data_IF_876635973588
#
_entry.id   IF_876635973588
#
_cell.length_a   1.000
_cell.length_b   1.000
_cell.length_c   1.000
_cell.angle_alpha   90.00
_cell.angle_beta   90.00
_cell.angle_gamma   90.00
#
_symmetry.space_group_name_H-M   'P 1'
#
loop_
_entity.id
_entity.type
_entity.pdbx_description
1 polymer ?
#
# COMPACT_ATOMS: atom_id res chain seq x y z
N UNK A 1 11.19 29.04 -2.19
CA UNK A 1 11.04 28.01 -3.12
C UNK A 1 9.76 27.11 -3.34
N UNK A 2 8.92 27.38 -4.45
CA UNK A 2 7.99 26.67 -4.30
C UNK A 2 8.21 25.21 -4.71
N UNK A 3 7.49 24.38 -3.75
CA UNK A 3 7.63 22.96 -3.96
C UNK A 3 7.28 22.55 -5.86
N UNK A 4 8.24 22.35 -6.21
CA UNK A 4 7.73 21.99 -8.13
C UNK A 4 6.14 21.00 -7.85
N UNK A 5 5.55 21.80 -8.74
CA UNK A 5 4.30 21.16 -9.75
C UNK A 5 4.32 19.06 -10.15
N UNK A 6 4.81 18.56 -8.95
CA UNK A 6 4.16 16.93 -8.60
C UNK A 6 2.64 17.03 -8.93
N UNK A 7 1.91 16.08 -9.76
CA UNK A 7 0.72 15.84 -10.09
C UNK A 7 0.62 15.03 -8.73
N UNK A 8 -0.78 15.34 -8.31
CA UNK A 8 -1.37 14.29 -6.90
C UNK A 8 -1.47 13.15 -7.37
N UNK A 9 -0.98 12.11 -6.74
CA UNK A 9 -1.04 10.39 -7.22
C UNK A 9 -2.44 10.14 -6.38
N UNK A 10 -2.64 10.57 -5.68
CA UNK A 10 -3.79 10.50 -4.62
C UNK A 10 -4.35 12.15 -3.89
N UNK A 11 -5.61 12.10 -4.46
CA UNK A 11 -6.30 13.44 -3.80
C UNK A 11 -7.78 12.74 -3.16
N UNK A 12 -7.90 13.30 -1.98
CA UNK A 12 -9.25 13.27 -1.00
C UNK A 12 -9.65 14.59 -0.97
N UNK A 13 -10.66 14.50 -1.22
CA UNK A 13 -11.74 15.74 -0.64
C UNK A 13 -13.01 15.98 -0.02
N UNK A 14 -13.27 16.04 1.29
CA UNK A 14 -14.30 15.97 2.29
C UNK A 14 -14.45 14.36 2.33
N UNK A 15 -13.52 13.77 2.59
CA UNK A 15 -13.81 12.01 2.27
C UNK A 15 -14.25 11.28 3.48
N UNK A 16 -15.26 11.08 3.30
CA UNK A 16 -15.76 10.41 5.06
C UNK A 16 -16.01 8.82 4.67
N UNK A 17 -16.44 8.19 5.22
CA UNK A 17 -16.56 6.38 5.86
C UNK A 17 -17.54 6.44 7.23
N UNK A 18 -18.58 6.29 6.83
CA UNK A 18 -19.23 5.82 8.15
C UNK A 18 -20.09 4.57 8.21
N UNK A 19 -20.01 3.98 9.11
CA UNK A 19 -20.79 2.77 9.61
C UNK A 19 -21.98 2.85 10.66
N UNK A 20 -22.74 1.86 10.10
CA UNK A 20 -23.75 1.75 11.60
C UNK A 20 -23.89 0.37 11.47
N UNK A 21 -23.80 0.38 12.94
CA UNK A 21 -23.71 -0.88 14.00
C UNK A 21 -24.60 -0.69 14.70
N UNK A 22 -25.71 -1.26 14.72
CA UNK A 22 -27.60 -1.17 15.20
C UNK A 22 -27.73 -0.04 15.22
N UNK A 23 -28.23 1.02 16.41
CA UNK A 23 -27.86 2.33 16.65
C UNK A 23 -26.87 3.05 16.67
N UNK A 24 -25.57 2.83 16.72
CA UNK A 24 -24.69 3.57 16.70
C UNK A 24 -23.57 3.92 15.47
N UNK A 25 -23.16 5.03 15.47
CA UNK A 25 -22.67 5.06 14.06
C UNK A 25 -20.87 5.68 14.38
N UNK A 26 -20.61 4.99 13.45
CA UNK A 26 -18.80 4.79 13.72
C UNK A 26 -18.22 5.47 12.48
N UNK A 27 -18.03 6.93 12.46
CA UNK A 27 -17.09 8.09 12.06
C UNK A 27 -16.06 7.05 11.70
N UNK A 28 -15.66 5.98 10.75
CA UNK A 28 -14.46 6.12 10.79
C UNK A 28 -13.35 6.57 10.31
N UNK A 29 -13.57 7.34 8.94
CA UNK A 29 -13.56 8.89 7.85
C UNK A 29 -14.54 9.57 8.26
N UNK A 30 -13.58 10.95 8.45
CA UNK A 30 -14.96 12.06 8.76
C UNK A 30 -14.39 12.98 8.37
N UNK A 31 -14.41 13.35 6.74
CA UNK A 31 -14.32 14.85 6.36
C UNK A 31 -12.87 14.88 6.16
N UNK A 32 -11.95 13.97 5.66
CA UNK A 32 -10.38 13.85 5.58
C UNK A 32 -10.56 14.36 3.93
N UNK A 33 -9.57 15.63 3.86
CA UNK A 33 -8.84 16.36 2.96
C UNK A 33 -7.27 16.14 2.63
N UNK A 34 -7.02 15.59 1.63
CA UNK A 34 -5.67 14.97 1.55
C UNK A 34 -4.79 15.02 0.30
N UNK A 35 -3.94 15.31 -0.05
CA UNK A 35 -3.20 15.21 -1.55
C UNK A 35 -2.28 14.22 -1.39
N UNK A 36 -1.38 13.25 -2.04
CA UNK A 36 -0.38 12.99 -2.14
C UNK A 36 0.85 12.74 -2.92
N UNK A 37 1.56 13.17 -3.89
CA UNK A 37 2.35 13.57 -4.20
C UNK A 37 2.94 12.34 -5.53
N UNK A 38 2.84 12.10 -6.89
CA UNK A 38 3.50 11.03 -7.53
C UNK A 38 5.02 10.70 -7.45
N UNK A 39 5.64 9.53 -6.62
CA UNK A 39 6.48 9.55 -6.06
C UNK A 39 6.81 9.68 -4.45
N UNK A 40 6.23 10.00 -4.16
CA UNK A 40 5.55 10.36 -2.31
C UNK A 40 5.96 9.16 -1.65
N UNK A 41 7.11 9.13 -0.61
CA UNK A 41 6.51 8.40 0.10
C UNK A 41 5.95 8.99 1.34
N UNK A 42 4.67 8.54 1.48
CA UNK A 42 3.87 8.85 3.24
C UNK A 42 3.63 7.81 3.96
N UNK A 43 3.70 8.42 5.38
CA UNK A 43 3.54 6.98 6.25
C UNK A 43 2.32 8.16 6.94
N UNK A 44 1.27 7.10 7.16
CA UNK A 44 -0.29 7.44 8.15
C UNK A 44 0.18 7.00 9.35
N UNK A 45 -0.21 7.65 10.14
CA UNK A 45 0.60 7.65 11.76
C UNK A 45 -1.13 7.38 12.95
N UNK A 46 -1.13 6.68 13.95
CA UNK A 46 -2.17 6.82 14.45
C UNK A 46 -2.03 5.47 15.64
N UNK A 47 -3.12 5.57 16.65
CA UNK A 47 -3.34 4.97 17.15
C UNK A 47 -4.22 3.90 16.82
N UNK A 48 -4.61 2.32 17.27
CA UNK A 48 -5.58 1.33 16.80
C UNK A 48 -7.20 1.77 16.89
N UNK A 49 -7.69 1.71 15.77
CA UNK A 49 -9.43 2.59 15.31
C UNK A 49 -9.22 4.16 14.73
N UNK A 50 -8.00 4.82 14.76
CA UNK A 50 -8.20 5.99 14.33
C UNK A 50 -8.46 6.28 13.19
N UNK A 51 -8.59 5.13 12.39
CA UNK A 51 -9.35 5.13 10.39
C UNK A 51 -8.33 5.58 10.03
N UNK A 52 -7.06 4.64 9.96
CA UNK A 52 -6.47 4.60 8.76
C UNK A 52 -6.14 3.51 8.01
N UNK A 53 -6.76 2.23 8.22
CA UNK A 53 -7.01 1.66 7.22
C UNK A 53 -8.40 1.39 6.83
N UNK A 54 -9.21 1.86 7.32
CA UNK A 54 -10.78 2.72 7.08
C UNK A 54 -9.98 3.73 5.28
N UNK A 55 -9.66 4.31 5.62
CA UNK A 55 -9.16 5.25 4.68
C UNK A 55 -7.90 4.94 3.56
N UNK A 56 -7.24 3.87 4.04
CA UNK A 56 -6.73 2.97 2.93
C UNK A 56 -7.13 1.95 2.17
N UNK A 57 -8.47 1.64 2.68
CA UNK A 57 -9.30 0.53 2.11
C UNK A 57 -9.80 1.93 0.75
N UNK A 58 -10.61 2.79 1.19
CA UNK A 58 -10.99 4.03 0.46
C UNK A 58 -10.28 4.41 -0.86
N UNK A 59 -8.97 4.03 -0.55
CA UNK A 59 -7.79 4.82 -1.57
C UNK A 59 -7.30 3.47 -2.29
N UNK A 60 -7.76 2.16 -1.58
CA UNK A 60 -7.27 0.96 -2.55
C UNK A 60 -8.51 0.04 -3.36
N UNK A 61 -10.01 1.28 -3.36
CA UNK A 61 -10.68 0.90 -4.26
C UNK A 61 -11.81 0.04 -3.66
N UNK A 62 -11.26 -0.45 -2.36
CA UNK A 62 -11.98 -1.65 -1.47
C UNK A 62 -12.88 -1.49 -0.72
N UNK A 63 -13.42 -0.32 -0.39
CA UNK A 63 -14.50 0.02 -0.02
C UNK A 63 -15.25 1.67 -0.72
N UNK A 64 -16.12 1.76 -0.40
CA UNK A 64 -17.00 3.31 -1.10
C UNK A 64 -17.31 4.27 0.08
N UNK A 65 -16.90 5.48 -0.63
CA UNK A 65 -17.05 6.20 0.55
C UNK A 65 -18.80 6.74 0.84
N UNK A 66 -19.10 7.45 2.20
CA UNK A 66 -20.20 7.74 2.58
C UNK A 66 -20.65 8.99 1.74
N UNK A 67 -19.47 10.07 2.01
CA UNK A 67 -19.51 11.25 1.38
C UNK A 67 -17.91 11.59 0.79
N UNK A 68 -18.17 12.67 -0.18
CA UNK A 68 -16.79 13.01 -0.38
C UNK A 68 -16.20 12.33 -1.51
N UNK A 69 -15.10 12.53 -2.33
CA UNK A 69 -14.71 12.32 -3.46
C UNK A 69 -13.06 11.50 -3.04
N UNK A 70 -12.35 10.69 -3.39
CA UNK A 70 -10.81 9.68 -3.81
C UNK A 70 -10.82 9.94 -5.17
N UNK A 71 -9.69 10.60 -5.64
CA UNK A 71 -8.99 10.57 -7.03
C UNK A 71 -7.83 9.71 -6.81
N UNK A 72 -7.46 8.67 -7.48
CA UNK A 72 -5.95 8.60 -7.53
C UNK A 72 -5.72 8.10 -9.15
N UNK A 73 -4.64 8.83 -9.65
CA UNK A 73 -3.56 8.77 -10.55
C UNK A 73 -5.44 9.05 -11.89
N UNK A 74 -5.59 10.55 -11.38
CA UNK A 74 -6.64 11.13 -12.14
C UNK A 74 -8.40 10.28 -12.47
N UNK A 75 -8.40 9.07 -11.85
CA UNK A 75 -9.56 8.12 -11.84
C UNK A 75 -10.29 8.39 -10.19
N UNK A 76 -11.98 9.14 -10.21
CA UNK A 76 -12.91 9.67 -9.59
C UNK A 76 -13.09 7.76 -8.80
N UNK A 77 -12.88 7.70 -7.97
CA UNK A 77 -13.25 5.75 -7.54
C UNK A 77 -14.16 5.76 -7.41
N UNK A 78 -15.04 7.33 -6.35
CA UNK A 78 -16.57 7.31 -6.24
C UNK A 78 -17.32 7.07 -7.41
N UNK A 79 -17.18 7.74 -8.89
CA UNK A 79 -17.64 7.25 -9.76
C UNK A 79 -17.58 5.51 -10.88
N UNK A 80 -16.38 5.10 -10.53
CA UNK A 80 -16.32 3.94 -11.42
C UNK A 80 -17.25 2.82 -10.56
N UNK A 81 -17.74 2.17 -11.90
CA UNK A 81 -18.44 0.83 -11.50
C UNK A 81 -17.77 -0.55 -11.07
N UNK A 82 -17.84 -0.85 -10.55
CA UNK A 82 -17.65 -2.91 -10.16
C UNK A 82 -16.45 -3.16 -10.69
N UNK A 83 -16.68 -3.34 -12.01
CA UNK A 83 -15.82 -3.57 -13.07
C UNK A 83 -14.46 -2.96 -13.15
N UNK A 84 -14.58 -1.44 -13.44
CA UNK A 84 -13.93 -0.25 -13.51
C UNK A 84 -13.01 -0.54 -12.16
N UNK A 85 -13.63 -1.14 -10.48
CA UNK A 85 -12.37 -0.95 -9.90
C UNK A 85 -11.95 -2.51 -9.53
N UNK A 86 -11.84 -3.00 -10.17
CA UNK A 86 -11.50 -4.33 -10.37
C UNK A 86 -10.40 -4.21 -11.30
N UNK A 87 -10.21 -3.30 -12.47
CA UNK A 87 -9.42 -3.12 -13.31
C UNK A 87 -8.67 -2.25 -12.51
N UNK A 88 -8.88 -0.80 -11.86
CA UNK A 88 -8.51 0.25 -11.03
C UNK A 88 -7.41 -0.63 -9.85
N UNK A 89 -8.08 -2.09 -9.20
CA UNK A 89 -7.06 -2.76 -8.43
C UNK A 89 -6.32 -4.10 -8.93
N UNK A 90 -6.33 -3.77 -10.02
CA UNK A 90 -5.26 -4.93 -11.16
C UNK A 90 -4.45 -4.33 -11.26
N UNK A 91 -4.62 -2.96 -11.75
CA UNK A 91 -3.48 -1.85 -12.58
C UNK A 91 -2.75 -0.63 -12.37
N UNK A 92 -3.27 -0.27 -10.77
CA UNK A 92 -3.26 1.56 -10.29
C UNK A 92 -2.65 1.26 -9.38
N UNK A 93 -2.51 0.15 -8.67
CA UNK A 93 -2.83 -0.07 -6.87
C UNK A 93 -2.24 -1.55 -6.62
N UNK A 94 -1.14 -0.81 -5.79
CA UNK A 94 -0.40 -2.64 -5.28
C UNK A 94 -1.22 -2.47 -3.37
N UNK A 95 -1.51 -3.72 -2.77
CA UNK A 95 -0.97 -3.66 -1.53
C UNK A 95 -0.73 -4.71 -0.33
N UNK A 96 0.05 -4.35 0.07
CA UNK A 96 0.69 -5.32 0.72
C UNK A 96 -0.31 -5.13 2.35
N UNK A 97 -0.17 -6.30 2.88
CA UNK A 97 -1.23 -6.51 4.12
C UNK A 97 -0.13 -7.23 5.41
N UNK A 98 -0.96 -6.72 6.73
CA UNK A 98 0.16 -6.76 7.68
C UNK A 98 0.04 -8.58 7.95
N UNK A 99 -0.81 -9.59 7.37
CA UNK A 99 -1.20 -10.88 7.77
C UNK A 99 -0.46 -11.26 6.14
N UNK A 100 0.31 -10.56 5.37
CA UNK A 100 0.41 -11.55 4.32
C UNK A 100 -0.60 -11.92 2.92
N UNK A 101 -1.62 -12.37 3.31
CA UNK A 101 -2.57 -13.04 2.60
C UNK A 101 -2.11 -13.98 1.69
N UNK A 102 -1.30 -14.66 1.61
CA UNK A 102 -1.18 -15.45 0.60
C UNK A 102 -2.16 -16.15 0.98
N UNK A 103 -2.27 -17.17 -0.55
CA UNK A 103 -2.94 -18.33 -0.65
C UNK A 103 -2.00 -19.45 -0.03
N UNK A 104 -2.46 -20.35 1.26
CA UNK A 104 -1.76 -21.71 1.35
C UNK A 104 -1.57 -22.76 0.26
N UNK A 105 -2.55 -22.80 -0.20
CA UNK A 105 -2.37 -24.26 -1.10
C UNK A 105 -1.87 -23.92 -2.49
N UNK A 106 -1.48 -22.71 -2.66
CA UNK A 106 -0.77 -22.21 -3.83
C UNK A 106 0.68 -21.97 -3.95
N UNK A 107 1.59 -22.72 -4.64
CA UNK A 107 2.89 -21.96 -4.63
C UNK A 107 3.52 -20.77 -4.35
N UNK A 108 4.52 -20.27 -4.26
CA UNK A 108 5.21 -18.96 -4.23
C UNK A 108 4.54 -17.87 -5.13
N UNK A 109 5.45 -18.79 -6.51
CA UNK A 109 5.19 -18.49 -7.90
C UNK A 109 3.66 -18.20 -8.67
N UNK A 110 2.33 -19.00 -8.16
CA UNK A 110 1.59 -19.13 -8.45
C UNK A 110 0.53 -17.66 -7.60
N UNK A 111 1.05 -17.93 -6.13
CA UNK A 111 0.67 -16.20 -5.65
C UNK A 111 0.82 -15.03 -6.20
N UNK A 112 2.28 -15.03 -7.10
CA UNK A 112 2.73 -14.16 -7.94
C UNK A 112 1.49 -13.80 -9.18
N UNK A 113 1.45 -15.03 -9.75
CA UNK A 113 0.85 -14.72 -11.01
C UNK A 113 -0.07 -14.66 -10.94
N UNK A 114 -1.17 -14.62 -9.66
CA UNK A 114 -2.65 -14.14 -9.70
C UNK A 114 -3.15 -12.76 -10.22
N UNK A 115 -2.63 -12.17 -9.66
CA UNK A 115 -3.08 -10.80 -10.24
C UNK A 115 -2.57 -10.53 -11.56
N UNK A 116 -1.87 -11.51 -12.21
CA UNK A 116 -1.61 -11.37 -13.86
C UNK A 116 -2.43 -12.05 -14.73
N UNK A 117 -3.01 -13.17 -13.24
CA UNK A 117 -4.57 -14.01 -14.47
C UNK A 117 -5.62 -12.85 -14.41
N UNK A 118 -5.62 -12.19 -13.59
CA UNK A 118 -6.36 -11.28 -13.30
C UNK A 118 -6.72 -10.51 -14.77
N UNK A 119 -5.01 -9.62 -14.78
CA UNK A 119 -4.72 -8.07 -15.84
C UNK A 119 -5.07 -9.17 -17.37
N UNK A 120 -5.37 -10.68 -17.53
CA UNK A 120 -5.80 -11.08 -18.56
C UNK A 120 -4.33 -12.00 -19.10
N UNK A 121 -2.93 -11.71 -18.73
CA UNK A 121 -1.71 -11.68 -19.12
C UNK A 121 -1.18 -12.98 -19.81
N UNK A 122 -0.95 -13.27 -20.77
CA UNK A 122 -0.72 -14.69 -21.90
C UNK A 122 0.00 -15.76 -20.44
N UNK A 123 -0.09 -17.08 -20.75
CA UNK A 123 0.62 -17.94 -19.43
C UNK A 123 1.99 -17.96 -19.50
N UNK A 124 2.60 -18.03 -20.58
CA UNK A 124 4.11 -17.97 -20.97
C UNK A 124 4.42 -16.59 -20.01
N UNK A 125 3.60 -15.56 -20.41
CA UNK A 125 4.24 -14.28 -20.05
C UNK A 125 4.18 -14.37 -18.24
N UNK A 126 3.12 -14.68 -18.36
CA UNK A 126 2.82 -14.44 -16.76
C UNK A 126 3.80 -15.52 -15.41
N UNK A 127 4.56 -16.80 -16.39
CA UNK A 127 5.27 -16.98 -15.60
C UNK A 127 6.48 -16.23 -15.63
N UNK A 128 7.11 -15.72 -16.62
CA UNK A 128 8.46 -15.20 -17.14
C UNK A 128 7.98 -13.87 -15.98
N UNK A 129 7.09 -12.98 -15.58
CA UNK A 129 6.74 -11.72 -14.96
C UNK A 129 7.00 -12.21 -13.42
N UNK A 130 6.18 -12.99 -13.13
CA UNK A 130 5.91 -13.68 -11.77
C UNK A 130 7.64 -14.22 -10.75
N UNK A 131 8.34 -14.78 -12.02
CA UNK A 131 9.97 -15.32 -12.15
C UNK A 131 10.23 -13.92 -12.05
N UNK A 132 10.59 -13.14 -12.38
CA UNK A 132 11.16 -11.74 -12.55
C UNK A 132 10.84 -10.99 -11.06
N UNK A 133 9.44 -10.75 -10.90
CA UNK A 133 9.10 -9.94 -9.57
C UNK A 133 10.16 -10.67 -8.49
N UNK A 134 9.93 -12.28 -8.61
CA UNK A 134 10.41 -13.11 -7.31
C UNK A 134 12.06 -12.74 -7.18
N UNK A 135 12.54 -12.47 -8.19
CA UNK A 135 14.08 -12.73 -8.25
C UNK A 135 14.57 -10.87 -7.65
N UNK A 136 13.41 -10.09 -7.99
CA UNK A 136 13.44 -8.68 -7.47
C UNK A 136 13.65 -8.54 -6.06
N UNK A 137 12.90 -9.45 -5.45
CA UNK A 137 13.06 -9.61 -3.93
C UNK A 137 13.84 -10.63 -3.49
N UNK A 138 14.30 -11.12 -4.08
CA UNK A 138 15.36 -11.96 -3.70
C UNK A 138 14.92 -13.68 -3.22
N UNK A 139 13.58 -14.11 -3.92
CA UNK A 139 13.24 -15.48 -3.74
C UNK A 139 13.25 -16.39 -4.76
N UNK A 140 14.66 -15.76 -6.05
CA UNK A 140 14.51 -16.81 -6.33
C UNK A 140 14.83 -18.60 -6.33
N UNK A 141 15.01 -18.98 -5.41
CA UNK A 141 15.14 -19.92 -4.80
C UNK A 141 14.11 -20.85 -4.28
N UNK A 142 13.23 -19.81 -3.98
CA UNK A 142 11.79 -20.31 -3.01
C UNK A 142 10.45 -20.63 -4.27
N UNK A 143 10.52 -20.11 -5.53
CA UNK A 143 9.16 -20.25 -6.70
C UNK A 143 8.39 -21.55 -6.23
N UNK A 144 8.81 -22.56 -6.13
CA UNK A 144 8.31 -24.00 -5.61
C UNK A 144 7.76 -23.84 -4.43
N UNK A 145 8.22 -23.20 -3.29
CA UNK A 145 7.81 -23.51 -2.33
C UNK A 145 5.97 -23.01 -2.22
N UNK A 146 5.45 -23.65 -1.07
CA UNK A 146 4.11 -23.25 -0.51
C UNK A 146 4.36 -22.03 0.83
N UNK A 147 3.54 -21.33 0.61
CA UNK A 147 3.69 -20.31 1.93
C UNK A 147 4.00 -20.70 3.61
N UNK A 148 3.47 -21.73 3.61
CA UNK A 148 3.33 -22.44 4.70
C UNK A 148 4.99 -23.15 5.36
N UNK A 149 5.89 -22.75 4.52
CA UNK A 149 7.26 -23.29 4.30
C UNK A 149 8.70 -22.42 4.38
N UNK A 150 7.63 -20.79 4.28
CA UNK A 150 9.05 -20.27 4.72
C UNK A 150 8.63 -19.37 5.59
N UNK A 151 9.53 -18.60 5.97
CA UNK A 151 9.73 -17.72 7.28
C UNK A 151 8.47 -16.44 7.04
N UNK A 152 8.31 -15.51 8.17
CA UNK A 152 7.47 -14.42 8.21
C UNK A 152 7.99 -13.44 6.88
N UNK A 153 9.30 -13.23 7.29
CA UNK A 153 9.82 -12.11 6.27
C UNK A 153 9.71 -12.82 4.57
N UNK A 154 9.96 -13.55 4.21
CA UNK A 154 10.17 -14.29 3.03
C UNK A 154 8.80 -14.56 2.57
N UNK A 155 7.45 -14.17 3.36
CA UNK A 155 6.09 -14.61 3.00
C UNK A 155 5.94 -13.07 2.46
N UNK A 156 6.50 -12.33 3.56
CA UNK A 156 6.00 -10.82 3.31
C UNK A 156 6.55 -10.43 1.91
N UNK A 157 8.15 -11.06 1.59
CA UNK A 157 8.92 -10.94 -0.03
C UNK A 157 8.42 -10.95 -1.02
N UNK A 158 7.02 -12.24 -0.61
CA UNK A 158 6.42 -12.78 -1.80
C UNK A 158 4.62 -11.87 -2.02
N UNK A 159 4.49 -10.97 -0.70
CA UNK A 159 3.35 -10.19 -0.74
C UNK A 159 3.81 -8.98 -1.41
N UNK A 160 4.94 -8.39 -1.18
CA UNK A 160 5.36 -7.42 -2.50
C UNK A 160 5.68 -7.75 -3.53
N UNK A 161 5.98 -9.18 -4.08
CA UNK A 161 6.68 -9.31 -5.18
C UNK A 161 4.73 -9.44 -6.07
N UNK A 162 3.65 -9.90 -5.13
CA UNK A 162 2.54 -10.30 -6.15
C UNK A 162 1.81 -8.73 -5.80
N UNK A 163 2.12 -8.02 -5.06
CA UNK A 163 1.31 -6.35 -5.22
C UNK A 163 2.02 -5.47 -6.46
N UNK A 164 3.65 -5.68 -6.68
CA UNK A 164 4.17 -5.44 -7.72
C UNK A 164 3.96 -5.95 -8.91
N UNK A 165 3.59 -6.93 -9.44
CA UNK A 165 3.84 -8.08 -10.78
C UNK A 165 3.25 -7.12 -11.68
N UNK A 166 2.13 -6.20 -11.58
CA UNK A 166 1.59 -5.46 -12.33
C UNK A 166 2.01 -4.00 -12.61
N UNK A 167 2.97 -3.76 -12.01
CA UNK A 167 3.54 -2.54 -11.83
C UNK A 167 2.67 -0.97 -11.76
N UNK A 168 2.17 -1.34 -10.51
CA UNK A 168 1.27 -0.45 -9.90
C UNK A 168 2.03 0.98 -9.88
N UNK A 169 1.16 2.20 -10.46
CA UNK A 169 1.76 3.68 -9.86
C UNK A 169 1.27 3.80 -8.65
N UNK A 170 1.08 3.49 -7.01
CA UNK A 170 0.73 3.25 -5.92
C UNK A 170 0.86 2.17 -5.46
N UNK A 171 1.13 2.16 -4.17
CA UNK A 171 1.34 0.57 -3.07
C UNK A 171 0.70 0.93 -2.24
N UNK A 172 0.38 0.76 -1.42
CA UNK A 172 -0.64 0.57 -0.12
C UNK A 172 -0.16 -0.36 0.76
N UNK A 173 0.73 0.10 1.66
CA UNK A 173 1.43 -0.99 3.03
C UNK A 173 0.88 -1.28 4.37
N UNK A 174 -0.38 -1.54 4.54
CA UNK A 174 -0.96 -1.67 6.02
C UNK A 174 0.01 -2.23 6.83
N UNK A 175 0.50 -1.98 7.85
CA UNK A 175 1.59 -2.41 8.64
C UNK A 175 2.43 -3.40 8.41
N UNK A 176 3.42 -3.32 7.56
CA UNK A 176 3.95 -4.05 6.16
C UNK A 176 5.26 -4.91 7.54
N UNK A 177 5.37 -4.35 8.96
CA UNK A 177 6.53 -4.87 9.41
C UNK A 177 5.74 -5.67 10.33
N UNK A 178 4.45 -5.49 10.69
CA UNK A 178 3.99 -5.33 12.41
C UNK A 178 3.93 -6.82 12.58
N UNK A 179 4.13 -8.08 11.76
CA UNK A 179 4.28 -9.49 11.92
C UNK A 179 5.74 -10.02 11.86
N UNK A 180 6.98 -8.64 12.47
CA UNK A 180 8.05 -9.49 11.64
C UNK A 180 9.44 -8.80 13.06
N UNK A 181 10.05 -9.57 13.32
CA UNK A 181 11.07 -9.11 13.75
C UNK A 181 11.87 -7.55 13.53
N UNK A 182 12.61 -7.26 14.24
CA UNK A 182 13.08 -6.16 13.56
C UNK A 182 14.17 -5.61 12.34
N UNK A 183 14.78 -6.94 12.49
CA UNK A 183 16.02 -6.91 11.88
C UNK A 183 15.14 -7.28 10.33
N UNK A 184 14.05 -8.16 10.47
CA UNK A 184 13.52 -8.76 9.09
C UNK A 184 12.90 -7.27 8.33
N UNK A 185 11.89 -6.68 9.72
CA UNK A 185 11.18 -5.39 9.06
C UNK A 185 11.92 -4.60 8.84
N UNK A 186 13.17 -4.57 9.15
CA UNK A 186 14.25 -2.73 8.49
C UNK A 186 14.07 -3.63 6.95
N UNK A 187 14.77 -4.64 6.76
CA UNK A 187 14.59 -5.32 5.53
C UNK A 187 13.80 -5.14 4.44
N UNK A 188 12.78 -5.39 4.67
CA UNK A 188 11.45 -5.14 4.01
C UNK A 188 11.15 -3.37 3.56
N UNK A 189 11.48 -2.89 4.77
CA UNK A 189 11.59 -1.25 4.70
C UNK A 189 12.64 -0.70 3.73
N UNK A 190 13.00 -1.27 3.76
CA UNK A 190 14.52 -0.99 2.74
C UNK A 190 14.53 -1.49 1.54
N UNK A 191 14.09 -2.42 1.85
CA UNK A 191 13.04 -3.15 -0.17
C UNK A 191 12.05 -1.74 -0.46
N UNK A 192 11.29 -1.66 0.40
CA UNK A 192 10.30 -0.44 0.07
C UNK A 192 10.40 0.83 -0.30
N UNK A 193 11.46 1.32 0.10
CA UNK A 193 12.48 2.60 0.16
C UNK A 193 13.07 2.54 -1.22
N UNK A 194 13.70 1.90 -1.75
CA UNK A 194 14.89 1.15 -2.67
C UNK A 194 13.85 1.12 -3.98
N UNK A 195 12.49 0.47 -3.78
CA UNK A 195 11.60 0.64 -5.38
C UNK A 195 10.85 1.94 -5.25
N UNK A 196 10.43 2.69 -4.19
CA UNK A 196 10.14 3.98 -4.48
C UNK A 196 11.41 5.50 -5.17
N UNK A 197 12.33 4.76 -4.76
CA UNK A 197 13.41 5.61 -4.84
C UNK A 197 14.20 5.34 -6.22
N UNK A 198 14.19 4.04 -6.49
CA UNK A 198 14.47 3.55 -7.87
C UNK A 198 13.63 3.76 -9.29
N UNK A 199 12.37 3.49 -9.02
CA UNK A 199 11.09 2.89 -9.86
C UNK A 199 10.48 4.38 -9.85
N UNK A 200 10.38 5.47 -8.86
CA UNK A 200 8.95 6.65 -8.73
C UNK A 200 7.95 5.75 -8.09
N UNK A 201 7.99 4.66 -7.86
CA UNK A 201 6.84 4.44 -6.80
C UNK A 201 5.99 5.35 -5.82
N UNK A 202 4.76 5.22 -6.11
CA UNK A 202 4.45 6.00 -4.61
C UNK A 202 3.90 5.05 -3.70
N UNK A 203 4.34 5.45 -2.48
CA UNK A 203 4.27 4.83 -1.62
C UNK A 203 3.31 5.07 -0.08
N UNK A 204 2.49 4.58 0.32
CA UNK A 204 1.23 5.01 1.32
C UNK A 204 1.41 3.67 2.55
N UNK A 205 2.00 4.25 3.49
CA UNK A 205 2.65 2.99 4.54
C UNK A 205 1.60 3.55 5.88
N UNK A 206 0.82 2.39 6.22
CA UNK A 206 0.05 2.95 7.43
C UNK A 206 1.39 2.01 8.60
N UNK A 207 1.54 2.51 9.92
CA UNK A 207 1.73 2.54 10.58
C UNK A 207 1.84 2.78 12.56
N UNK A 208 2.13 2.07 13.69
CA UNK A 208 1.99 2.86 14.36
C UNK A 208 3.16 3.14 15.53
N UNK A 209 4.40 3.12 14.67
CA UNK A 209 5.86 3.04 14.88
C UNK A 209 6.27 4.33 14.28
N UNK A 210 6.63 5.14 15.23
CA UNK A 210 7.05 6.42 14.43
C UNK A 210 8.38 6.69 14.22
N UNK A 211 8.75 5.83 14.97
CA UNK A 211 10.30 5.50 14.48
C UNK A 211 10.58 5.18 13.37
N UNK A 212 10.36 4.21 12.52
CA UNK A 212 10.02 3.27 11.26
C UNK A 212 9.32 5.00 10.32
N UNK A 213 8.27 5.63 10.60
CA UNK A 213 8.46 6.45 10.07
C UNK A 213 8.93 7.71 9.60
N UNK A 214 9.56 8.36 10.82
CA UNK A 214 10.82 9.09 10.95
C UNK A 214 11.93 8.90 9.78
N UNK A 215 12.35 7.36 9.78
CA UNK A 215 13.16 6.51 8.66
C UNK A 215 13.08 6.61 7.39
N UNK A 216 11.82 6.40 7.27
CA UNK A 216 11.53 5.77 5.56
C UNK A 216 10.70 7.13 4.86
N UNK A 217 10.28 7.68 5.44
CA UNK A 217 8.89 8.28 4.87
C UNK A 217 9.42 10.17 5.11
N UNK A 218 8.78 10.80 3.94
CA UNK A 218 9.32 12.11 3.74
C UNK A 218 8.29 12.99 4.14
N UNK A 219 6.86 12.26 4.44
CA UNK A 219 5.98 12.82 5.10
C UNK A 219 4.87 12.21 5.77
N UNK A 220 4.85 12.68 7.30
CA UNK A 220 4.09 11.99 8.36
C UNK A 220 2.52 12.70 8.11
N UNK A 221 1.43 11.83 7.92
CA UNK A 221 0.01 12.38 8.57
C UNK A 221 0.01 11.79 9.28
N UNK A 222 -0.96 12.23 10.62
CA UNK A 222 -1.65 11.70 11.97
C UNK A 222 -3.23 12.03 11.66
N UNK A 223 -3.63 10.79 11.97
CA UNK A 223 -5.04 10.51 12.02
C UNK A 223 -5.45 9.94 13.65
N UNK A 224 -6.40 10.56 13.77
CA UNK A 224 -6.98 10.10 15.36
C UNK A 224 -8.80 10.54 14.95
N UNK A 225 -9.20 9.59 15.71
CA UNK A 225 -11.08 9.74 16.03
C UNK A 225 -11.52 9.96 13.73
N UNK A 226 -10.87 9.31 13.01
CA UNK A 226 -11.50 9.88 11.92
C UNK A 226 -10.92 10.76 11.09
N UNK A 227 -9.96 11.64 11.62
CA UNK A 227 -9.68 13.16 11.17
C UNK A 227 -7.98 13.19 11.34
N UNK A 228 -7.98 13.79 10.12
CA UNK A 228 -6.35 14.38 9.99
C UNK A 228 -6.10 15.44 11.04
N UNK A 229 -5.00 15.11 12.22
CA UNK A 229 -4.23 16.05 13.14
C UNK A 229 -3.32 16.59 13.25
N UNK A 230 -2.41 16.30 11.92
CA UNK A 230 -0.95 16.66 11.80
C UNK A 230 -0.86 15.76 10.31
N UNK A 231 0.16 16.75 9.70
CA UNK A 231 0.33 16.49 8.19
C UNK A 231 1.93 17.33 8.04
N UNK A 232 3.05 16.59 7.57
CA UNK A 232 4.46 17.00 8.54
C UNK A 232 5.21 16.58 7.07
N UNK A 233 6.05 17.52 6.94
CA UNK A 233 7.00 17.19 5.68
C UNK A 233 8.31 16.76 6.69
N UNK A 234 8.82 15.28 6.52
CA UNK A 234 9.93 15.19 7.33
C UNK A 234 11.01 15.31 6.33
N UNK A 235 11.94 16.59 7.11
CA UNK A 235 13.18 16.72 6.96
C UNK A 235 14.34 15.82 6.91
N UNK A 236 14.75 16.02 6.05
CA UNK A 236 15.76 14.57 5.64
C UNK A 236 17.08 14.97 6.78
N UNK A 237 17.27 14.51 7.89
CA UNK A 237 17.75 14.27 8.76
C UNK A 237 19.45 14.43 8.54
N UNK A 238 20.27 14.95 7.82
CA UNK A 238 21.54 14.33 7.27
C UNK A 238 22.13 13.45 7.75
N UNK A 239 22.85 12.94 6.78
CA UNK A 239 23.83 11.73 7.40
C UNK A 239 24.62 12.13 8.50
N UNK A 240 24.53 12.12 9.61
CA UNK A 240 25.30 11.86 10.07
C UNK A 240 26.31 10.75 10.48
N UNK A 241 27.93 11.27 9.71
CA UNK A 241 28.89 10.91 9.81
C UNK A 241 29.20 9.90 11.15
#
# INVERSE_FOLDING_TARGET
MNPANGSAAVRAENLSRHYRMGESLIRAVDGISLDVLAGEFAAMLGSSGSGKSSLLNLIAGLDRPTAGSVTVDGSDLARLSRDELASYRCHTVGIVFQAFNLIPTMSVVENVELPLRFAEVEPSQRRKQANDALQRVGLAARMQHRPTELSGGEQQRVAIARALVNRPKLLLADEPTGNLDSKTGKEILDLLQDLNRNSGLTVIMVTHERHLADRYAGRQIFLADGKIIGDEAVSAKGERA
#
